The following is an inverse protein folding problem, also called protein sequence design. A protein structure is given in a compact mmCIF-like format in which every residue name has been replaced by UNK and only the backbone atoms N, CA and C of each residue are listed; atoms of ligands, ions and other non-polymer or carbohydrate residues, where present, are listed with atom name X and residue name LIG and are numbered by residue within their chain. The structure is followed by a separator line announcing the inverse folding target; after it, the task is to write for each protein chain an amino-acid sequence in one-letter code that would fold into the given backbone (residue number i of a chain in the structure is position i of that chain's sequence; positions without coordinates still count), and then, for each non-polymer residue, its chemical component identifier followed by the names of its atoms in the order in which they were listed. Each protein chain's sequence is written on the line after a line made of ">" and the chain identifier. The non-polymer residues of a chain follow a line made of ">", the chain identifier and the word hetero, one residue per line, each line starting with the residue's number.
data_IF_644889463667
#
_entry.id   IF_644889463667
#
_cell.length_a   1.000
_cell.length_b   1.000
_cell.length_c   1.000
_cell.angle_alpha   90.00
_cell.angle_beta   90.00
_cell.angle_gamma   90.00
#
_symmetry.space_group_name_H-M   'P 1'
#
loop_
_entity.id
_entity.type
_entity.pdbx_description
1 polymer ?
#
# COMPACT_ATOMS: atom_id res chain seq x y z
N UNK A 1 37.44 26.22 -13.24
CA UNK A 1 36.96 27.37 -13.67
C UNK A 1 35.60 27.39 -13.37
N UNK A 2 34.31 26.06 -13.92
CA UNK A 2 32.99 26.03 -13.73
C UNK A 2 32.74 25.67 -12.18
N UNK A 3 33.74 25.59 -11.43
CA UNK A 3 33.59 25.32 -10.24
C UNK A 3 33.08 25.97 -9.14
N UNK A 4 33.52 27.45 -9.66
CA UNK A 4 33.48 28.86 -9.10
C UNK A 4 32.32 29.48 -9.71
N UNK A 5 32.03 29.07 -10.92
CA UNK A 5 30.71 29.34 -10.96
C UNK A 5 29.27 28.37 -10.46
N UNK A 6 29.80 27.27 -10.28
CA UNK A 6 28.59 26.62 -9.23
C UNK A 6 28.17 27.35 -8.21
N UNK A 7 29.66 27.48 -7.48
CA UNK A 7 29.67 27.84 -5.89
C UNK A 7 29.17 29.20 -6.16
N UNK A 8 29.43 29.96 -7.00
CA UNK A 8 28.58 31.40 -6.75
C UNK A 8 27.33 31.14 -7.17
N UNK A 9 26.54 30.06 -8.12
CA UNK A 9 25.61 30.22 -8.19
C UNK A 9 24.58 29.56 -6.71
N UNK A 10 25.43 28.68 -6.06
CA UNK A 10 24.84 28.11 -5.39
C UNK A 10 24.65 29.13 -3.91
N UNK A 11 25.51 29.96 -3.79
CA UNK A 11 25.60 31.41 -2.75
C UNK A 11 24.71 32.17 -3.07
N UNK A 12 24.44 32.44 -4.28
CA UNK A 12 23.29 33.42 -4.43
C UNK A 12 22.11 33.04 -4.63
N UNK A 13 21.72 31.51 -4.82
CA UNK A 13 20.47 30.67 -4.48
C UNK A 13 20.24 31.06 -3.13
N UNK A 14 21.36 30.49 -2.24
CA UNK A 14 21.09 30.49 -1.15
C UNK A 14 20.87 31.54 -0.26
N UNK A 15 20.94 32.99 -0.94
CA UNK A 15 21.24 34.32 -0.54
C UNK A 15 19.75 34.89 -0.82
N UNK A 16 18.97 34.56 -1.98
CA UNK A 16 18.04 34.76 -2.51
C UNK A 16 16.70 33.42 -1.64
N UNK A 17 17.24 32.55 -1.13
CA UNK A 17 15.92 31.37 -0.88
C UNK A 17 16.17 32.01 0.70
N UNK A 18 14.88 32.43 1.14
CA UNK A 18 15.12 32.76 2.82
C UNK A 18 15.43 30.92 3.22
N UNK A 19 16.09 30.28 4.13
CA UNK A 19 15.69 28.89 4.66
C UNK A 19 14.87 29.28 4.69
N UNK A 20 13.71 27.94 4.53
CA UNK A 20 12.22 27.75 5.03
C UNK A 20 12.18 27.59 6.57
N UNK A 21 11.23 28.34 6.55
CA UNK A 21 10.80 28.49 8.17
C UNK A 21 10.97 27.17 9.05
N UNK A 22 11.95 27.35 10.09
CA UNK A 22 11.35 25.96 10.19
C UNK A 22 10.40 24.90 10.73
N UNK A 23 9.55 25.82 11.29
CA UNK A 23 8.06 25.15 11.15
C UNK A 23 7.21 25.03 9.86
N UNK A 24 7.77 25.71 8.74
CA UNK A 24 6.77 24.90 7.53
C UNK A 24 8.07 23.54 7.19
N UNK A 25 8.83 23.47 6.96
CA UNK A 25 9.99 22.33 7.19
C UNK A 25 9.36 21.38 8.27
N UNK A 26 8.98 21.51 9.36
CA UNK A 26 8.59 20.71 10.18
C UNK A 26 6.54 20.05 9.62
N UNK A 27 6.19 21.16 9.82
CA UNK A 27 4.68 20.56 8.28
C UNK A 27 4.61 19.96 7.43
N UNK A 28 5.68 20.58 6.28
CA UNK A 28 6.09 19.28 5.40
C UNK A 28 6.39 17.88 5.53
N UNK A 29 7.47 18.03 6.23
CA UNK A 29 7.70 16.41 7.15
C UNK A 29 6.33 15.95 7.77
N UNK A 30 5.24 16.63 8.65
CA UNK A 30 4.19 15.89 9.42
C UNK A 30 3.45 15.49 8.06
N UNK A 31 3.20 16.48 7.11
CA UNK A 31 2.10 15.74 5.96
C UNK A 31 2.99 14.60 5.45
N UNK A 32 3.89 14.92 5.05
CA UNK A 32 4.79 13.72 4.38
C UNK A 32 4.38 12.37 4.98
N UNK A 33 4.82 12.08 6.56
CA UNK A 33 4.43 11.01 7.20
C UNK A 33 2.96 10.81 7.42
N UNK A 34 2.34 11.87 7.05
CA UNK A 34 1.12 11.13 7.36
C UNK A 34 0.26 10.45 5.82
N UNK A 35 0.86 11.03 4.71
CA UNK A 35 0.97 10.01 3.32
C UNK A 35 1.80 8.87 3.15
N UNK A 36 2.51 8.99 4.29
CA UNK A 36 3.53 7.36 3.65
C UNK A 36 2.55 6.56 4.86
N UNK A 37 2.16 7.02 5.87
CA UNK A 37 1.26 6.29 6.53
C UNK A 37 0.41 5.80 6.25
N UNK A 38 -0.64 6.26 4.96
CA UNK A 38 -1.90 6.21 4.74
C UNK A 38 -1.25 4.92 2.96
N UNK A 39 -0.38 5.42 2.68
CA UNK A 39 -0.02 4.89 1.43
C UNK A 39 0.94 3.48 2.18
N UNK A 40 1.47 2.85 3.00
CA UNK A 40 1.52 1.78 3.95
C UNK A 40 0.28 0.83 4.45
N UNK A 41 -0.81 1.71 4.83
CA UNK A 41 -1.92 1.23 5.06
C UNK A 41 -2.22 0.08 3.47
N UNK A 42 -2.46 1.20 2.53
CA UNK A 42 -3.14 0.36 1.19
C UNK A 42 -2.05 -0.56 0.64
N UNK A 43 -0.77 -0.16 0.86
CA UNK A 43 0.11 -1.39 0.48
C UNK A 43 -0.46 -2.67 0.99
N UNK A 44 -0.67 -2.67 2.78
CA UNK A 44 -1.06 -3.84 3.46
C UNK A 44 -2.42 -4.38 2.80
N UNK A 45 -3.30 -3.73 2.65
CA UNK A 45 -4.41 -4.01 2.21
C UNK A 45 -4.49 -5.06 0.35
N UNK A 46 -3.24 -4.26 -0.36
CA UNK A 46 -3.16 -4.85 -1.57
C UNK A 46 -2.52 -6.20 -1.41
N UNK A 47 -1.44 -6.33 -0.39
CA UNK A 47 -1.41 -7.78 0.16
C UNK A 47 -1.70 -8.44 0.09
N UNK A 48 -2.71 -8.02 1.64
CA UNK A 48 -4.04 -9.19 2.07
C UNK A 48 -4.78 -9.75 0.90
N UNK A 49 -5.06 -8.86 -0.37
CA UNK A 49 -5.82 -9.04 -1.30
C UNK A 49 -5.29 -10.21 -2.09
N UNK A 50 -3.80 -10.45 -2.50
CA UNK A 50 -2.84 -11.11 -2.98
C UNK A 50 -2.93 -11.96 -2.49
N UNK A 51 -2.66 -12.00 -1.20
CA UNK A 51 -2.56 -13.25 -0.44
C UNK A 51 -4.20 -14.34 -0.38
N UNK A 52 -5.36 -13.50 -0.06
CA UNK A 52 -6.21 -14.25 -0.19
C UNK A 52 -6.74 -14.73 -2.05
N UNK A 53 -6.04 -13.95 -2.93
CA UNK A 53 -6.32 -14.18 -4.26
C UNK A 53 -5.19 -15.94 -4.43
N UNK A 54 -4.36 -15.52 -3.98
CA UNK A 54 -2.81 -16.75 -4.17
C UNK A 54 -3.70 -18.16 -3.44
N UNK A 55 -4.30 -17.76 -2.23
CA UNK A 55 -5.20 -18.94 -1.02
C UNK A 55 -6.00 -19.30 -2.42
N UNK A 56 -6.90 -18.47 -2.99
CA UNK A 56 -8.11 -19.27 -3.69
C UNK A 56 -7.48 -20.01 -4.90
N UNK A 57 -6.83 -19.38 -5.65
CA UNK A 57 -5.86 -20.06 -6.93
C UNK A 57 -5.51 -21.35 -6.70
N UNK A 58 -4.78 -21.40 -5.17
CA UNK A 58 -4.21 -22.85 -4.85
C UNK A 58 -5.61 -24.07 -4.84
N UNK A 59 -6.31 -23.62 -4.12
CA UNK A 59 -7.61 -24.40 -3.75
C UNK A 59 -8.37 -24.67 -4.98
N UNK A 60 -8.11 -23.85 -5.79
CA UNK A 60 -8.65 -24.37 -7.53
C UNK A 60 -8.19 -25.00 -8.42
N UNK A 61 -6.79 -24.81 -7.86
CA UNK A 61 -5.89 -25.95 -8.34
C UNK A 61 -5.72 -27.25 -7.94
N UNK A 62 -6.19 -27.42 -6.31
CA UNK A 62 -6.09 -28.69 -6.14
C UNK A 62 -7.90 -29.46 -6.19
N UNK A 63 -8.67 -28.31 -6.56
CA UNK A 63 -9.63 -28.90 -7.17
C UNK A 63 -9.91 -29.68 -8.26
N UNK A 64 -9.44 -29.09 -9.31
CA UNK A 64 -8.95 -29.30 -10.92
C UNK A 64 -8.50 -30.80 -11.06
N UNK A 65 -6.99 -30.88 -10.23
CA UNK A 65 -6.42 -31.89 -9.88
C UNK A 65 -6.99 -33.19 -9.31
N UNK A 66 -7.89 -32.87 -8.06
CA UNK A 66 -8.46 -34.23 -7.66
C UNK A 66 -10.06 -34.25 -8.49
N UNK A 67 -10.42 -33.55 -9.28
CA UNK A 67 -11.62 -33.84 -10.41
C UNK A 67 -10.38 -34.92 -11.47
N UNK A 68 -9.54 -34.30 -12.25
CA UNK A 68 -8.91 -34.85 -13.06
C UNK A 68 -8.85 -36.37 -12.52
N UNK A 69 -8.24 -36.59 -11.47
CA UNK A 69 -7.91 -37.69 -11.02
C UNK A 69 -9.05 -39.03 -11.39
N UNK A 70 -10.33 -38.30 -10.12
CA UNK A 70 -11.26 -38.98 -10.16
C UNK A 70 -12.08 -38.85 -11.68
N UNK A 71 -12.17 -38.36 -12.54
CA UNK A 71 -12.72 -38.78 -14.05
C UNK A 71 -11.91 -39.62 -14.36
N UNK A 72 -10.39 -39.42 -14.37
CA UNK A 72 -9.77 -40.59 -15.07
C UNK A 72 -9.96 -42.19 -14.22
N UNK A 73 -10.27 -42.08 -13.02
CA UNK A 73 -10.24 -43.48 -12.25
C UNK A 73 -11.72 -43.99 -12.83
N UNK A 74 -12.86 -43.06 -13.34
CA UNK A 74 -14.13 -43.96 -13.98
C UNK A 74 -14.18 -43.79 -15.51
N UNK A 75 -12.84 -43.27 -16.29
CA UNK A 75 -12.72 -43.80 -17.29
C UNK A 75 -13.49 -42.24 -17.91
N UNK A 76 -13.97 -41.49 -17.26
CA UNK A 76 -14.57 -40.26 -18.18
C UNK A 76 -12.86 -39.64 -18.56
N UNK A 77 -12.66 -39.60 -20.36
CA UNK A 77 -11.80 -39.17 -20.55
C UNK A 77 -11.70 -37.86 -20.66
N UNK A 78 -12.69 -37.34 -21.45
CA UNK A 78 -13.45 -35.54 -21.70
C UNK A 78 -12.53 -34.80 -20.14
N UNK A 79 -13.93 -35.24 -19.08
CA UNK A 79 -13.97 -34.84 -17.83
C UNK A 79 -11.73 -34.78 -18.23
N UNK A 80 -11.61 -35.60 -17.93
CA UNK A 80 -10.00 -35.41 -17.36
C UNK A 80 -9.05 -34.42 -18.04
N UNK A 81 -9.45 -34.75 -19.17
CA UNK A 81 -8.29 -33.66 -20.65
C UNK A 81 -9.43 -32.07 -19.89
N UNK A 82 -10.24 -32.21 -19.58
CA UNK A 82 -10.25 -30.48 -19.08
C UNK A 82 -9.94 -30.08 -18.05
N UNK A 83 -9.86 -30.99 -16.87
CA UNK A 83 -9.24 -30.73 -15.73
C UNK A 83 -7.69 -30.65 -15.76
N UNK A 84 -7.02 -31.12 -16.95
CA UNK A 84 -5.60 -30.87 -17.15
C UNK A 84 -5.23 -29.85 -17.73
N UNK A 85 -6.30 -28.84 -18.62
CA UNK A 85 -5.83 -27.54 -18.91
C UNK A 85 -6.23 -26.83 -18.10
N UNK A 86 -6.84 -26.85 -16.88
CA UNK A 86 -7.63 -26.02 -16.00
C UNK A 86 -6.48 -26.24 -14.40
N UNK A 87 -6.16 -27.31 -14.50
CA UNK A 87 -5.00 -27.73 -13.49
C UNK A 87 -3.75 -26.70 -14.26
N UNK A 88 -3.16 -26.69 -15.32
CA UNK A 88 -2.25 -25.92 -16.20
C UNK A 88 -2.51 -24.53 -16.01
N UNK A 89 -3.59 -23.84 -15.73
CA UNK A 89 -3.80 -22.93 -16.25
C UNK A 89 -3.80 -22.02 -14.45
N UNK A 90 -4.59 -22.54 -13.75
CA UNK A 90 -4.33 -22.52 -12.36
C UNK A 90 -2.79 -22.91 -11.86
N UNK A 91 -2.06 -23.50 -12.05
CA UNK A 91 -0.74 -23.47 -11.90
C UNK A 91 0.16 -22.43 -12.57
N UNK A 92 0.18 -21.54 -13.37
CA UNK A 92 0.76 -20.75 -13.99
C UNK A 92 0.54 -19.42 -13.60
N UNK A 93 -1.17 -19.43 -12.85
CA UNK A 93 -1.43 -18.42 -12.57
C UNK A 93 -1.10 -18.29 -10.77
N UNK A 94 -1.11 -19.09 -9.83
CA UNK A 94 -0.39 -19.56 -8.56
C UNK A 94 1.22 -19.43 -8.69
N UNK A 95 1.92 -19.51 -9.82
CA UNK A 95 3.23 -18.85 -9.69
C UNK A 95 3.24 -17.60 -10.23
N UNK A 96 2.74 -17.12 -10.59
CA UNK A 96 2.34 -15.53 -10.56
C UNK A 96 2.18 -14.74 -9.14
N UNK A 97 1.11 -15.49 -9.11
CA UNK A 97 0.53 -14.81 -7.70
C UNK A 97 1.22 -15.11 -6.52
N UNK A 98 2.44 -16.29 -6.34
CA UNK A 98 3.53 -16.39 -5.74
C UNK A 98 4.60 -15.18 -5.62
N UNK A 99 4.73 -14.97 -6.84
CA UNK A 99 5.75 -13.95 -7.19
C UNK A 99 5.45 -12.89 -6.74
N UNK A 100 4.24 -11.94 -7.21
CA UNK A 100 3.55 -11.17 -6.94
C UNK A 100 3.27 -10.48 -5.13
N UNK A 101 3.09 -11.35 -4.60
CA UNK A 101 3.29 -11.64 -3.01
C UNK A 101 4.45 -11.76 -2.31
N UNK A 102 5.27 -12.32 -2.86
CA UNK A 102 6.73 -12.18 -2.69
C UNK A 102 7.50 -10.78 -2.99
N UNK A 103 7.18 -10.39 -3.93
CA UNK A 103 7.69 -8.37 -4.28
C UNK A 103 6.74 -7.63 -3.38
N UNK A 104 5.56 -7.85 -3.50
CA UNK A 104 4.97 -6.92 -2.62
C UNK A 104 4.98 -6.74 -0.94
N UNK A 105 5.72 -7.84 -0.81
CA UNK A 105 6.09 -8.29 0.94
C UNK A 105 7.58 -7.70 1.09
N UNK A 106 8.25 -7.45 -0.26
CA UNK A 106 10.00 -6.69 0.11
C UNK A 106 9.39 -5.21 0.13
N UNK A 107 8.54 -5.32 -0.83
CA UNK A 107 8.17 -3.64 -1.14
C UNK A 107 8.00 -2.83 -0.22
N UNK A 108 6.65 -3.60 0.31
CA UNK A 108 6.08 -3.15 1.86
C UNK A 108 7.03 -3.01 2.93
N UNK A 109 8.40 -4.05 3.52
CA UNK A 109 8.87 -3.77 4.10
C UNK A 109 10.24 -2.84 4.03
N UNK A 110 10.61 -2.29 2.47
CA UNK A 110 11.28 -1.30 2.24
C UNK A 110 10.61 -0.07 2.75
N UNK A 111 9.60 0.48 1.98
CA UNK A 111 8.63 1.30 2.69
C UNK A 111 8.33 1.41 4.27
N UNK A 112 7.84 0.27 4.81
CA UNK A 112 8.04 0.07 6.78
C UNK A 112 9.72 0.93 6.79
N UNK A 113 10.45 1.00 6.36
CA UNK A 113 11.81 1.04 6.96
C UNK A 113 11.96 2.50 6.37
N UNK A 114 11.42 2.74 4.99
CA UNK A 114 11.73 4.50 4.94
C UNK A 114 10.74 5.38 5.95
N UNK A 115 9.63 4.85 6.33
CA UNK A 115 8.75 5.78 7.03
C UNK A 115 9.12 5.74 8.62
N UNK A 116 9.79 4.77 9.33
CA UNK A 116 10.41 5.00 10.30
C UNK A 116 11.56 5.43 10.41
N UNK A 117 12.10 5.65 9.16
CA UNK A 117 13.89 6.59 9.29
C UNK A 117 13.16 7.97 9.09
N UNK A 118 12.06 8.34 8.27
CA UNK A 118 11.28 9.47 8.58
C UNK A 118 10.56 10.13 9.60
N UNK A 119 10.15 8.83 10.15
CA UNK A 119 9.56 9.54 11.66
C UNK A 119 10.77 9.63 12.78
N UNK A 120 11.89 8.70 13.00
CA UNK A 120 12.93 9.29 13.81
C UNK A 120 13.22 10.29 13.46
N UNK A 121 13.74 10.92 12.10
CA UNK A 121 13.90 12.86 12.53
C UNK A 121 13.27 13.28 12.53
N UNK A 122 11.51 13.30 12.30
CA UNK A 122 10.99 13.90 12.67
C UNK A 122 11.14 14.69 14.22
N UNK A 123 10.71 13.14 14.85
CA UNK A 123 11.08 13.46 16.66
C UNK A 123 12.25 13.88 16.77
N UNK A 124 13.51 13.58 16.29
CA UNK A 124 14.94 14.40 16.27
C UNK A 124 14.71 15.67 16.46
N UNK A 125 14.10 16.67 15.47
CA UNK A 125 13.64 17.65 15.45
C UNK A 125 12.75 18.83 16.09
N UNK A 126 11.65 17.70 16.19
CA UNK A 126 10.42 17.74 17.41
C UNK A 126 11.08 18.17 18.51
N UNK A 127 12.26 17.12 19.05
CA UNK A 127 12.86 17.47 20.39
C UNK A 127 13.87 18.93 20.42
N UNK A 128 14.48 18.76 18.95
CA UNK A 128 15.81 19.98 19.31
C UNK A 128 15.39 21.48 19.04
N UNK A 129 14.07 21.49 19.14
CA UNK A 129 13.84 23.05 19.29
C UNK A 129 13.46 23.67 20.70
N UNK A 130 13.90 24.76 21.10
CA UNK A 130 13.74 25.05 22.10
C UNK A 130 12.04 25.18 22.77
N UNK A 131 11.28 24.85 23.65
CA UNK A 131 9.92 24.95 23.72
C UNK A 131 8.92 26.15 23.73
N UNK A 132 8.56 26.35 23.08
CA UNK A 132 8.09 27.34 22.75
C UNK A 132 6.61 26.33 22.54
N UNK A 133 5.35 26.92 23.31
CA UNK A 133 3.64 25.78 23.26
C UNK A 133 3.39 25.47 22.05
N UNK A 134 4.16 24.29 21.67
CA UNK A 134 3.58 24.04 20.16
C UNK A 134 2.07 23.97 20.20
N UNK A 135 0.37 24.99 20.23
CA UNK A 135 -0.40 24.27 19.67
C UNK A 135 -0.74 23.75 18.52
N UNK A 136 -0.43 22.44 18.38
CA UNK A 136 -0.98 21.73 17.15
C UNK A 136 -1.25 20.36 17.93
N UNK A 137 -2.44 19.49 17.32
CA UNK A 137 -2.41 18.07 17.93
C UNK A 137 -1.43 17.45 17.96
N UNK A 138 -1.16 17.30 19.64
CA UNK A 138 0.30 16.05 19.27
C UNK A 138 -0.67 14.58 18.35
N UNK A 139 0.23 14.64 17.95
CA UNK A 139 0.27 13.43 16.79
C UNK A 139 0.15 12.20 17.49
N UNK A 140 -0.85 11.48 18.06
CA UNK A 140 -0.93 10.56 19.42
C UNK A 140 -0.62 9.54 17.95
N UNK A 141 -0.92 8.21 18.38
CA UNK A 141 -0.99 7.06 17.03
C UNK A 141 -2.34 7.10 17.01
N UNK A 142 -2.64 7.33 18.41
CA UNK A 142 -4.59 7.50 18.45
C UNK A 142 -5.19 7.85 17.61
N UNK A 143 -4.33 9.44 17.28
CA UNK A 143 -5.25 10.43 16.84
C UNK A 143 -4.94 10.26 15.10
N UNK A 144 -4.01 9.18 14.52
CA UNK A 144 -4.39 9.16 13.47
C UNK A 144 -4.88 7.74 13.28
N UNK A 145 -5.13 7.06 14.16
CA UNK A 145 -6.34 5.51 14.19
C UNK A 145 -7.72 6.54 13.89
N UNK A 146 -7.96 7.37 14.54
CA UNK A 146 -9.47 8.06 14.30
C UNK A 146 -9.49 8.83 13.71
N UNK A 147 -8.54 9.32 12.57
CA UNK A 147 -8.40 9.72 11.31
C UNK A 147 -8.57 8.61 10.28
N UNK A 148 -7.80 7.40 10.56
CA UNK A 148 -8.30 6.51 8.96
C UNK A 148 -9.35 5.33 9.30
N UNK A 149 -9.74 5.44 10.37
CA UNK A 149 -10.86 4.73 10.97
C UNK A 149 -12.08 6.24 10.10
N UNK A 150 -12.13 7.07 10.28
CA UNK A 150 -13.19 7.70 9.66
C UNK A 150 -13.07 7.59 8.33
N UNK A 151 -11.48 7.58 7.33
CA UNK A 151 -12.01 7.64 5.95
C UNK A 151 -12.42 5.69 5.85
N UNK A 152 -11.84 5.60 6.65
CA UNK A 152 -12.50 3.79 6.43
C UNK A 152 -13.81 3.83 6.16
N UNK A 153 -14.64 4.23 7.14
CA UNK A 153 -16.06 4.89 7.03
C UNK A 153 -16.61 5.10 6.10
N UNK A 154 -16.37 6.54 5.60
CA UNK A 154 -16.33 7.74 4.47
C UNK A 154 -16.50 6.51 3.30
N UNK A 155 -15.66 5.84 2.84
CA UNK A 155 -15.27 5.17 1.58
C UNK A 155 -16.70 3.88 1.59
N UNK A 156 -16.68 3.09 3.05
CA UNK A 156 -17.95 2.27 3.07
C UNK A 156 -18.90 2.72 3.28
N UNK A 157 -19.46 3.85 3.48
CA UNK A 157 -20.81 4.70 2.67
C UNK A 157 -20.93 4.88 2.04
N UNK A 158 -19.98 5.38 0.83
CA UNK A 158 -19.78 5.97 -0.30
C UNK A 158 -20.07 4.59 -1.51
N UNK A 159 -19.40 3.26 -0.81
CA UNK A 159 -19.35 2.12 -1.75
C UNK A 159 -21.01 1.38 -1.46
N UNK A 160 -21.66 1.71 -0.25
CA UNK A 160 -22.92 1.14 0.06
C UNK A 160 -23.79 2.58 -1.26
N UNK A 161 -23.76 4.13 -0.86
CA UNK A 161 -24.59 4.57 -1.81
C UNK A 161 -24.65 3.99 -3.20
N UNK A 162 -23.14 3.86 -3.63
CA UNK A 162 -23.40 3.65 -5.43
C UNK A 162 -23.91 2.26 -5.47
N UNK A 163 -23.69 1.24 -4.74
CA UNK A 163 -24.93 -0.27 -4.72
C UNK A 163 -26.71 0.29 -4.89
N UNK A 164 -27.00 1.25 -3.77
CA UNK A 164 -28.23 1.49 -4.03
C UNK A 164 -28.99 2.33 -5.20
N UNK A 165 -27.67 3.33 -5.31
CA UNK A 165 -27.43 3.66 -6.73
C UNK A 165 -27.92 3.14 -7.71
N UNK A 166 -27.38 2.24 -8.09
CA UNK A 166 -27.40 1.13 -8.91
C UNK A 166 -28.70 -0.10 -9.36
N UNK A 167 -29.32 -0.21 -7.60
CA UNK A 167 -30.61 -0.55 -7.38
C UNK A 167 -31.72 0.11 -7.45
N UNK A 168 -31.71 1.46 -7.88
CA UNK A 168 -32.30 2.52 -7.74
C UNK A 168 -32.49 3.10 -9.44
N UNK A 169 -31.56 2.78 -10.23
CA UNK A 169 -31.53 2.76 -11.09
C UNK A 169 -32.10 1.91 -12.17
N UNK A 170 -32.13 0.53 -11.67
CA UNK A 170 -32.25 -0.33 -12.35
C UNK A 170 -31.39 -1.09 -13.09
N UNK A 171 -29.80 -0.76 -13.14
CA UNK A 171 -29.13 -1.49 -13.66
C UNK A 171 -28.85 -2.78 -12.84
N UNK A 172 -29.34 -3.78 -13.13
CA UNK A 172 -28.89 -5.21 -12.99
C UNK A 172 -28.05 -5.88 -13.63
#
# INVERSE_FOLDING_TARGET
>A
MFENLRDRLDRFLAERTPPPDAREQQQALHAALVEAKVGLSTMRDALASAERALAQERQLLSDAERRGRMATEIGDQETAEVADRFTARHAERVQLLERKVAVQRDELALAEREYESMRAEFQRRKGAAPSVPSIGPDVDDAGLQHQMDRAAMESAADAQLAHLKRKVRGEG
#
